data_IF_624126347473
#
_entry.id   IF_624126347473
#
_cell.length_a   1.000
_cell.length_b   1.000
_cell.length_c   1.000
_cell.angle_alpha   90.00
_cell.angle_beta   90.00
_cell.angle_gamma   90.00
#
_symmetry.space_group_name_H-M   'P 1'
#
loop_
_entity.id
_entity.type
_entity.pdbx_description
1 polymer ?
#
# COMPACT_ATOMS: atom_id res chain seq x y z
N UNK A 1 -13.27 -15.25 5.72
CA UNK A 1 -14.13 -14.79 4.88
C UNK A 1 -12.96 -13.28 4.86
N UNK A 2 -13.08 -12.42 3.74
CA UNK A 2 -12.29 -11.27 3.77
C UNK A 2 -13.40 -9.99 4.23
N UNK A 3 -12.48 -9.19 5.11
CA UNK A 3 -13.66 -7.73 5.34
C UNK A 3 -12.52 -6.77 4.90
N UNK A 4 -13.07 -6.31 4.12
CA UNK A 4 -12.52 -4.65 3.67
C UNK A 4 -12.68 -2.98 4.54
N UNK A 5 -11.41 -2.78 4.53
CA UNK A 5 -11.56 -1.39 5.46
C UNK A 5 -10.91 -0.31 4.61
N UNK A 6 -11.68 0.80 4.35
CA UNK A 6 -11.22 1.93 3.10
C UNK A 6 -10.99 3.54 3.79
N UNK A 7 -9.42 3.83 3.58
CA UNK A 7 -9.23 5.26 3.91
C UNK A 7 -9.33 5.86 3.14
N UNK A 8 -9.56 7.32 2.95
CA UNK A 8 -9.33 8.10 2.31
C UNK A 8 -8.03 9.30 2.61
N UNK A 9 -7.43 9.06 2.00
CA UNK A 9 -5.94 9.76 2.13
C UNK A 9 -5.80 10.85 1.13
N UNK A 10 -4.81 11.91 1.74
CA UNK A 10 -3.74 13.01 0.94
C UNK A 10 -4.69 13.73 -0.13
N UNK A 11 -4.04 15.01 -0.39
CA UNK A 11 -5.25 16.03 -1.30
C UNK A 11 -5.49 15.27 -2.14
N UNK A 12 -5.13 14.42 -3.03
CA UNK A 12 -6.02 13.41 -3.95
C UNK A 12 -7.09 12.59 -3.63
N UNK A 13 -7.91 12.34 -2.12
CA UNK A 13 -8.64 11.94 -2.03
C UNK A 13 -8.43 10.48 -2.31
N UNK A 14 -6.95 9.93 -2.01
CA UNK A 14 -6.94 8.46 -2.40
C UNK A 14 -7.62 7.27 -1.60
N UNK A 15 -7.82 6.42 -2.41
CA UNK A 15 -8.25 5.01 -1.39
C UNK A 15 -7.45 4.43 -0.86
N UNK A 16 -7.07 3.84 0.37
CA UNK A 16 -6.44 3.25 0.44
C UNK A 16 -7.24 1.58 1.37
N UNK A 17 -6.73 0.42 1.34
CA UNK A 17 -7.43 -0.67 1.62
C UNK A 17 -6.56 -1.40 2.80
N UNK A 18 -7.23 -2.12 3.60
CA UNK A 18 -6.88 -2.95 4.26
C UNK A 18 -7.91 -4.00 3.82
N UNK A 19 -7.46 -5.42 3.59
CA UNK A 19 -8.10 -6.59 3.61
C UNK A 19 -7.44 -7.72 4.37
N UNK A 20 -8.57 -8.08 5.26
CA UNK A 20 -7.89 -9.18 6.36
C UNK A 20 -9.05 -10.12 6.37
N UNK A 21 -8.21 -11.45 6.97
CA UNK A 21 -8.97 -12.84 7.36
C UNK A 21 -9.84 -12.55 8.63
N UNK A 22 -10.29 -14.08 9.11
CA UNK A 22 -10.14 -14.21 10.66
C UNK A 22 -8.87 -14.71 10.97
N UNK A 23 -7.78 -15.21 10.24
CA UNK A 23 -6.38 -14.83 11.03
C UNK A 23 -5.74 -14.28 11.31
N UNK A 24 -6.40 -13.13 10.88
CA UNK A 24 -5.86 -11.73 11.54
C UNK A 24 -4.63 -11.09 10.13
N UNK A 25 -4.35 -11.76 9.51
CA UNK A 25 -3.53 -11.03 8.36
C UNK A 25 -4.06 -10.99 7.95
N UNK A 26 -3.11 -9.37 7.38
CA UNK A 26 -3.86 -8.28 6.80
C UNK A 26 -3.13 -7.88 5.34
N UNK A 27 -3.37 -7.49 4.54
CA UNK A 27 -3.04 -7.12 3.35
C UNK A 27 -3.10 -5.03 3.31
N UNK A 28 -2.32 -4.84 2.88
CA UNK A 28 -1.97 -3.14 2.45
C UNK A 28 -2.19 -2.95 1.03
N UNK A 29 -3.06 -2.00 0.29
CA UNK A 29 -2.88 -1.69 -0.39
C UNK A 29 -3.13 -0.31 -1.14
N UNK A 30 -2.34 0.05 -1.43
CA UNK A 30 -2.14 1.68 -1.92
C UNK A 30 -2.20 2.68 -0.70
N UNK A 31 -1.17 2.38 -0.11
CA UNK A 31 -1.12 3.59 1.05
C UNK A 31 -0.77 4.45 0.84
N UNK A 32 -1.84 5.46 0.96
CA UNK A 32 -1.47 7.04 0.43
C UNK A 32 -1.03 7.79 1.83
N UNK A 33 -1.02 7.81 2.99
CA UNK A 33 -1.31 8.64 4.24
C UNK A 33 -0.06 9.50 4.03
N UNK A 34 -0.15 10.94 3.65
CA UNK A 34 0.67 11.89 3.65
C UNK A 34 1.38 12.43 4.85
N UNK A 35 0.97 12.44 6.18
CA UNK A 35 0.99 13.23 7.07
C UNK A 35 0.87 12.08 8.03
N UNK A 36 1.81 12.56 9.41
CA UNK A 36 1.52 12.22 10.30
C UNK A 36 0.17 11.80 10.80
N UNK A 37 -1.01 12.46 10.91
CA UNK A 37 -2.13 12.39 11.22
C UNK A 37 -2.84 11.03 10.54
N UNK A 38 -2.75 11.19 9.28
CA UNK A 38 -3.41 9.75 7.92
C UNK A 38 -2.44 8.39 8.45
N UNK A 39 -0.81 8.67 8.84
CA UNK A 39 -0.58 7.37 9.45
C UNK A 39 -1.14 6.91 10.67
N UNK A 40 -1.41 7.60 11.89
CA UNK A 40 -1.68 7.17 13.01
C UNK A 40 -3.20 6.45 12.64
N UNK A 41 -4.07 6.63 11.44
CA UNK A 41 -5.09 6.34 11.55
C UNK A 41 -5.17 4.82 10.70
N UNK A 42 -4.28 4.59 9.84
CA UNK A 42 -3.40 3.70 9.67
C UNK A 42 -3.19 2.60 10.82
N UNK A 43 -2.25 2.85 11.44
CA UNK A 43 -1.69 2.37 12.49
C UNK A 43 -2.48 2.12 13.41
N UNK A 44 -3.36 2.53 14.02
CA UNK A 44 -4.65 2.78 15.14
C UNK A 44 -5.36 1.96 14.77
N UNK A 45 -5.90 1.60 13.36
CA UNK A 45 -7.00 0.57 12.94
C UNK A 45 -6.28 -0.98 13.03
N UNK A 46 -5.52 -0.82 12.40
CA UNK A 46 -3.99 -2.43 12.28
C UNK A 46 -4.08 -2.84 14.13
N UNK A 47 -3.83 -1.77 14.33
CA UNK A 47 -3.52 -2.22 16.35
C UNK A 47 -4.57 -2.32 17.03
N UNK A 48 -5.53 -1.36 16.82
CA UNK A 48 -6.90 -1.85 17.44
C UNK A 48 -7.75 -3.26 17.00
N UNK A 49 -7.62 -3.76 16.20
CA UNK A 49 -8.30 -4.93 15.60
C UNK A 49 -6.92 -6.08 15.20
N UNK A 50 -6.08 -5.93 16.02
CA UNK A 50 -5.24 -6.72 16.16
C UNK A 50 -4.75 -7.76 14.77
N UNK A 51 -4.17 -6.51 13.80
CA UNK A 51 -4.04 -7.55 12.90
C UNK A 51 -2.68 -7.71 12.27
N UNK A 52 -1.72 -8.56 11.62
CA UNK A 52 -0.68 -8.58 11.04
C UNK A 52 -0.08 -8.41 9.78
N UNK A 53 0.16 -7.23 9.28
CA UNK A 53 0.54 -7.09 7.74
C UNK A 53 1.22 -8.44 7.40
N UNK A 54 0.85 -8.85 6.44
CA UNK A 54 2.28 -9.24 5.51
C UNK A 54 2.37 -9.22 4.34
N UNK A 55 1.49 -8.37 3.59
CA UNK A 55 1.65 -7.84 2.66
C UNK A 55 1.48 -6.71 2.05
N UNK A 56 1.75 -5.75 1.12
CA UNK A 56 1.90 -4.59 0.39
C UNK A 56 1.88 -3.99 -0.93
N UNK A 57 0.85 -4.02 -1.23
CA UNK A 57 0.42 -4.03 -2.56
C UNK A 57 0.12 -2.74 -3.30
N UNK A 58 0.80 -2.60 -4.56
CA UNK A 58 0.18 -1.61 -5.75
C UNK A 58 -0.84 -1.74 -6.75
N UNK A 59 -1.95 -0.80 -6.82
CA UNK A 59 -2.47 -0.97 -7.67
C UNK A 59 -1.96 -0.68 -9.18
N UNK A 60 -1.46 0.99 -8.87
CA UNK A 60 -0.96 1.65 -9.26
C UNK A 60 -0.12 2.63 -9.08
N UNK A 61 1.14 3.13 -9.49
CA UNK A 61 2.62 3.64 -8.90
C UNK A 61 2.69 5.09 -8.71
N UNK A 62 1.29 5.78 -9.25
CA UNK A 62 0.84 7.08 -8.98
C UNK A 62 1.55 7.76 -7.77
N UNK A 63 1.69 8.79 -7.15
CA UNK A 63 2.28 9.50 -6.26
C UNK A 63 1.37 9.25 -5.14
N UNK A 64 -0.11 9.57 -5.56
CA UNK A 64 -1.59 9.29 -4.72
C UNK A 64 -1.55 7.85 -3.90
N UNK A 65 -0.63 6.93 -5.10
CA UNK A 65 -0.83 5.60 -4.64
C UNK A 65 -0.08 4.95 -3.65
N UNK A 66 0.94 6.11 -3.62
CA UNK A 66 2.85 4.95 -3.00
C UNK A 66 2.98 6.62 -2.12
N UNK A 67 2.44 7.00 -1.70
CA UNK A 67 3.16 8.23 -0.24
C UNK A 67 3.45 7.49 1.06
N UNK A 68 2.87 6.46 1.47
CA UNK A 68 2.59 5.60 2.49
C UNK A 68 3.85 4.33 2.40
N UNK A 69 4.34 4.22 0.52
CA UNK A 69 4.91 2.82 0.70
C UNK A 69 6.29 2.85 1.63
N UNK A 70 7.07 4.08 2.11
CA UNK A 70 7.80 3.68 2.71
C UNK A 70 7.61 3.88 4.31
N UNK A 71 6.90 4.85 4.52
CA UNK A 71 6.15 4.46 6.26
C UNK A 71 5.69 3.05 6.23
N UNK A 72 5.23 2.43 5.35
CA UNK A 72 5.06 0.74 5.35
C UNK A 72 6.12 -0.15 5.60
N UNK A 73 7.07 0.39 4.85
CA UNK A 73 8.17 -0.17 4.87
C UNK A 73 8.83 -0.49 6.14
N UNK A 74 9.13 0.90 6.82
CA UNK A 74 9.95 1.00 8.02
C UNK A 74 8.72 0.78 9.35
N UNK A 75 7.68 0.30 9.22
CA UNK A 75 7.00 0.27 10.35
C UNK A 75 6.68 -1.26 10.26
N UNK A 76 6.79 -2.42 8.87
CA UNK A 76 6.85 -3.30 9.25
C UNK A 76 7.24 -4.25 7.95
N UNK A 77 8.18 -3.70 7.77
CA UNK A 77 8.94 -4.64 6.89
C UNK A 77 8.59 -5.15 5.66
N UNK A 78 7.40 -4.19 5.03
CA UNK A 78 7.32 -4.89 3.61
C UNK A 78 7.09 -4.40 2.22
N UNK A 79 7.98 -4.58 1.71
CA UNK A 79 8.28 -4.54 -0.14
C UNK A 79 7.24 -4.10 -0.57
N UNK A 80 6.83 -2.99 -1.41
CA UNK A 80 5.41 -3.05 -2.33
C UNK A 80 5.94 -4.08 -3.19
N UNK A 81 4.62 -4.79 -3.87
CA UNK A 81 4.52 -5.69 -4.73
C UNK A 81 3.41 -5.27 -5.68
N UNK A 82 3.68 -4.96 -7.28
CA UNK A 82 2.99 -4.34 -8.30
C UNK A 82 3.26 -4.84 -9.76
N UNK A 83 2.86 -4.78 -10.67
CA UNK A 83 2.74 -5.25 -12.18
C UNK A 83 4.39 -4.33 -12.53
N UNK A 84 5.22 -5.32 -13.25
CA UNK A 84 6.34 -4.74 -13.86
C UNK A 84 6.56 -3.67 -14.59
N UNK A 85 5.43 -3.21 -15.16
CA UNK A 85 4.95 -2.22 -16.00
C UNK A 85 4.97 -1.05 -15.13
N UNK A 86 4.92 -0.96 -13.79
CA UNK A 86 4.38 0.03 -12.94
C UNK A 86 5.95 0.36 -12.30
N UNK A 87 6.98 -0.01 -12.82
CA UNK A 87 7.85 -0.01 -12.80
C UNK A 87 8.43 1.85 -12.21
N UNK A 88 8.57 1.80 -13.73
CA UNK A 88 8.96 3.46 -14.19
C UNK A 88 7.96 4.39 -13.52
N UNK A 89 6.52 4.18 -13.53
CA UNK A 89 5.67 5.07 -12.78
C UNK A 89 6.04 5.31 -11.37
N UNK A 90 6.40 4.08 -11.11
CA UNK A 90 6.97 4.31 -9.57
C UNK A 90 8.51 5.27 -9.42
N UNK A 91 9.44 4.86 -10.04
CA UNK A 91 10.81 5.86 -10.29
C UNK A 91 10.58 7.17 -10.58
N UNK A 92 9.41 7.43 -11.58
CA UNK A 92 9.20 8.79 -11.90
C UNK A 92 8.74 10.06 -10.70
N UNK A 93 8.07 9.42 -9.89
CA UNK A 93 7.68 9.90 -8.88
C UNK A 93 8.54 10.66 -7.59
N UNK A 94 9.54 10.11 -7.97
CA UNK A 94 10.92 11.08 -7.09
C UNK A 94 11.51 12.71 -7.89
N UNK A 95 11.47 12.37 -9.13
CA UNK A 95 11.37 13.23 -10.17
C UNK A 95 10.05 14.71 -9.94
N UNK A 96 8.96 14.26 -10.41
CA UNK A 96 7.92 15.40 -10.60
C UNK A 96 7.10 15.69 -9.07
N UNK A 97 7.45 14.65 -7.81
CA UNK A 97 6.76 15.40 -6.25
C UNK A 97 7.12 16.47 -6.71
N UNK A 98 8.22 16.98 -6.18
CA UNK A 98 8.59 18.19 -5.64
C UNK A 98 7.88 19.27 -6.77
N UNK A 99 7.64 19.07 -8.09
CA UNK A 99 7.26 19.71 -8.88
C UNK A 99 5.47 20.39 -8.58
N UNK A 100 4.85 18.94 -7.96
CA UNK A 100 3.44 18.95 -7.61
C UNK A 100 3.74 19.62 -6.23
N UNK A 101 4.25 20.09 -5.40
CA UNK A 101 4.72 20.83 -4.08
C UNK A 101 4.37 19.56 -3.35
N UNK A 102 4.32 18.06 -3.16
CA UNK A 102 4.80 17.35 -2.62
C UNK A 102 5.75 16.77 -1.93
N UNK A 103 5.95 16.22 -0.25
CA UNK A 103 7.05 15.95 0.00
C UNK A 103 6.76 14.42 -0.30
N UNK A 104 7.59 13.73 -0.81
CA UNK A 104 7.54 12.17 -0.90
C UNK A 104 8.75 11.59 -0.55
N UNK A 105 8.62 10.66 0.26
CA UNK A 105 9.61 10.06 1.40
C UNK A 105 9.99 8.65 0.03
N UNK A 106 10.88 8.26 -0.37
CA UNK A 106 11.52 7.14 -1.63
C UNK A 106 11.12 6.15 -0.95
N UNK A 107 9.91 5.54 -2.06
CA UNK A 107 9.26 4.03 -2.16
C UNK A 107 10.39 3.23 -2.22
N UNK A 108 10.68 1.88 -1.64
CA UNK A 108 11.44 0.64 -1.29
C UNK A 108 10.81 0.09 -3.07
N UNK A 109 12.07 -0.54 -3.64
CA UNK A 109 11.62 -1.09 -4.90
C UNK A 109 11.39 -2.38 -4.46
N UNK A 110 10.18 -2.95 -5.37
CA UNK A 110 9.81 -4.48 -5.37
C UNK A 110 10.84 -5.45 -5.08
N UNK A 111 10.69 -6.66 -4.61
CA UNK A 111 10.95 -7.99 -4.87
C UNK A 111 10.65 -9.04 -5.58
N UNK A 112 8.93 -8.60 -5.92
CA UNK A 112 8.72 -9.77 -6.43
C UNK A 112 7.51 -8.65 -7.46
N UNK A 113 7.29 -9.31 -8.66
CA UNK A 113 6.53 -8.70 -9.48
C UNK A 113 4.92 -9.01 -9.61
N UNK A 114 4.04 -8.58 -9.69
CA UNK A 114 2.81 -9.13 -9.66
C UNK A 114 2.65 -9.74 -10.93
N UNK A 115 1.69 -10.70 -11.53
CA UNK A 115 1.89 -10.83 -12.89
C UNK A 115 0.21 -10.21 -13.11
N UNK A 116 -0.01 -10.19 -14.55
CA UNK A 116 -1.38 -9.70 -14.61
C UNK A 116 -2.56 -10.68 -14.55
N UNK A 117 -2.51 -11.84 -14.21
CA UNK A 117 -3.67 -12.94 -13.67
C UNK A 117 -2.70 -13.57 -13.05
N UNK A 118 -3.59 -14.35 -11.83
CA UNK A 118 -3.04 -15.18 -10.84
C UNK A 118 -3.66 -15.17 -9.41
N UNK A 119 -3.34 -15.13 -8.71
CA UNK A 119 -3.50 -15.47 -7.32
C UNK A 119 -2.51 -14.76 -6.05
N UNK A 120 -2.69 -13.88 -5.00
CA UNK A 120 -2.31 -13.44 -4.00
C UNK A 120 -2.75 -13.67 -2.51
N UNK A 121 -1.86 -14.74 -2.00
CA UNK A 121 -2.83 -15.14 -0.93
C UNK A 121 -2.49 -14.72 0.66
N UNK A 122 -2.80 -14.22 1.35
CA UNK A 122 -2.81 -14.34 2.68
C UNK A 122 -3.81 -14.48 3.59
N UNK A 123 -3.21 -15.05 4.81
CA UNK A 123 -3.98 -15.67 5.45
C UNK A 123 -4.54 -17.35 5.32
N UNK A 124 -5.95 -17.26 5.44
CA UNK A 124 -6.66 -18.33 4.60
C UNK A 124 -7.24 -17.63 3.38
N UNK A 125 -7.05 -16.52 2.61
CA UNK A 125 -7.48 -16.59 1.60
C UNK A 125 -6.79 -15.90 0.66
N UNK A 126 -7.25 -15.31 -0.34
CA UNK A 126 -6.56 -15.45 -1.75
C UNK A 126 -7.38 -14.03 -2.48
N UNK A 127 -6.84 -13.22 -3.35
CA UNK A 127 -6.80 -12.63 -4.15
C UNK A 127 -6.90 -12.44 -5.42
N UNK A 128 -7.70 -12.76 -6.58
CA UNK A 128 -7.46 -12.70 -7.76
C UNK A 128 -6.92 -11.48 -8.56
N UNK A 129 -6.01 -11.42 -9.09
CA UNK A 129 -5.22 -10.61 -10.08
C UNK A 129 -6.14 -10.20 -11.40
N UNK A 130 -6.25 -9.37 -11.84
CA UNK A 130 -7.43 -8.91 -13.06
C UNK A 130 -6.35 -8.10 -13.65
#
# INVERSE_FOLDING_TARGET
MITLKKFTFNPYQENTYILFDETKDCVIIDPGMYDGAEQNQLVNFIKDNNLTPTLLLNTHCHIDHVLGNKFVFDQWGLKPQFHQGELYVLQAVAAYAPQMGMHYELSPEPEIFLEETGTVKFGNSQLELV
#
